data_IF_673248329134
#
_entry.id   IF_673248329134
#
_cell.length_a   1.000
_cell.length_b   1.000
_cell.length_c   1.000
_cell.angle_alpha   90.00
_cell.angle_beta   90.00
_cell.angle_gamma   90.00
#
_symmetry.space_group_name_H-M   'P 1'
#
loop_
_entity.id
_entity.type
_entity.pdbx_description
1 polymer ?
#
# COMPACT_ATOMS: atom_id res chain seq x y z
N UNK A 1 -15.59 10.22 11.75
CA UNK A 1 -15.46 10.20 12.84
C UNK A 1 -14.28 9.19 13.45
N UNK A 2 -13.43 8.03 12.54
CA UNK A 2 -12.56 7.33 12.97
C UNK A 2 -11.09 8.07 13.03
N UNK A 3 -10.99 8.97 12.56
CA UNK A 3 -9.85 9.93 12.38
C UNK A 3 -9.68 10.65 13.54
N UNK A 4 -10.39 11.25 14.03
CA UNK A 4 -11.13 11.94 15.61
C UNK A 4 -10.90 11.43 16.58
N UNK A 5 -11.22 9.76 16.27
CA UNK A 5 -10.96 8.89 17.86
C UNK A 5 -9.59 8.69 17.78
N UNK A 6 -9.09 8.36 16.67
CA UNK A 6 -7.38 7.95 16.54
C UNK A 6 -6.46 9.36 17.23
N UNK A 7 -7.15 10.65 16.96
CA UNK A 7 -6.77 11.98 17.25
C UNK A 7 -6.77 11.73 19.04
N UNK A 8 -7.58 11.77 19.46
CA UNK A 8 -8.12 11.47 21.15
C UNK A 8 -7.16 10.39 21.64
N UNK A 9 -6.78 9.46 21.05
CA UNK A 9 -6.11 8.09 21.46
C UNK A 9 -4.42 8.29 20.79
N UNK A 10 -4.22 9.08 19.92
CA UNK A 10 -2.98 8.78 19.45
C UNK A 10 -1.54 9.17 20.10
N UNK A 11 -1.67 8.99 21.27
CA UNK A 11 -0.68 8.83 22.26
C UNK A 11 -0.43 7.83 22.90
N UNK A 12 -1.75 6.86 23.40
CA UNK A 12 -1.93 5.68 23.71
C UNK A 12 -0.93 4.26 23.05
N UNK A 13 -0.65 3.84 23.66
CA UNK A 13 -0.37 2.10 23.19
C UNK A 13 -0.97 1.72 22.14
N UNK A 14 -0.95 1.06 21.18
CA UNK A 14 -1.69 0.61 20.52
C UNK A 14 -2.83 1.19 19.15
N UNK A 15 -2.71 2.92 19.55
CA UNK A 15 -3.35 3.89 18.95
C UNK A 15 -3.26 3.50 17.28
N UNK A 16 -2.17 2.73 16.37
CA UNK A 16 -2.45 2.23 15.11
C UNK A 16 -3.55 1.67 14.78
N UNK A 17 -4.05 1.02 15.67
CA UNK A 17 -5.02 0.18 14.72
C UNK A 17 -6.07 0.70 14.58
N UNK A 18 -6.47 2.04 15.12
CA UNK A 18 -7.72 3.12 14.45
C UNK A 18 -6.92 3.23 13.22
N UNK A 19 -5.86 3.43 12.76
CA UNK A 19 -5.34 4.35 11.47
C UNK A 19 -5.65 2.76 10.25
N UNK A 20 -5.28 1.49 10.90
CA UNK A 20 -5.09 0.48 10.23
C UNK A 20 -6.81 0.12 9.54
N UNK A 21 -7.97 0.48 10.90
CA UNK A 21 -9.14 -0.09 10.55
C UNK A 21 -9.88 1.51 9.47
N UNK A 22 -8.84 2.72 9.81
CA UNK A 22 -9.42 3.86 8.60
C UNK A 22 -8.83 3.44 7.58
N UNK A 23 -7.85 2.83 7.21
CA UNK A 23 -7.44 2.30 5.84
C UNK A 23 -8.32 1.81 5.32
N UNK A 24 -8.33 0.42 5.93
CA UNK A 24 -9.37 -0.58 5.65
C UNK A 24 -11.00 -0.06 5.36
N UNK A 25 -11.65 1.38 6.10
CA UNK A 25 -12.77 1.12 5.84
C UNK A 25 -12.91 1.90 4.49
N UNK A 26 -11.41 2.71 4.39
CA UNK A 26 -11.64 3.70 3.19
C UNK A 26 -11.43 2.76 2.01
N UNK A 27 -10.86 1.96 2.31
CA UNK A 27 -10.81 1.09 1.28
C UNK A 27 -11.62 0.41 0.66
N UNK A 28 -12.86 0.13 1.62
CA UNK A 28 -14.22 -0.70 1.06
C UNK A 28 -14.91 0.39 0.96
N UNK A 29 -14.84 1.57 1.19
CA UNK A 29 -16.08 2.95 0.65
C UNK A 29 -15.30 3.36 -0.66
N UNK A 30 -14.06 3.25 -1.08
CA UNK A 30 -13.46 3.47 -2.47
C UNK A 30 -14.02 2.13 -3.40
N UNK A 31 -14.29 1.00 -2.87
CA UNK A 31 -15.03 0.05 -3.86
C UNK A 31 -16.45 0.28 -3.90
N UNK A 32 -17.03 1.14 -3.45
CA UNK A 32 -18.31 1.76 -3.77
C UNK A 32 -18.27 3.16 -4.24
N UNK A 33 -17.79 3.83 -4.50
CA UNK A 33 -17.73 5.14 -4.51
C UNK A 33 -16.46 5.94 -4.65
N UNK A 34 -15.32 6.20 -5.94
CA UNK A 34 -14.03 6.11 -6.11
C UNK A 34 -13.71 7.45 -5.79
N UNK A 35 -14.70 8.92 -5.59
CA UNK A 35 -14.86 9.91 -4.30
C UNK A 35 -14.44 9.88 -3.32
N UNK A 36 -14.75 9.05 -2.82
CA UNK A 36 -14.40 8.73 -0.96
C UNK A 36 -12.76 8.68 -0.79
N UNK A 37 -11.56 8.61 -2.23
CA UNK A 37 -10.75 8.96 -2.13
C UNK A 37 -10.14 10.57 -1.65
N UNK A 38 -11.34 11.49 -1.52
CA UNK A 38 -10.92 12.53 -1.46
C UNK A 38 -10.82 12.71 0.30
N UNK A 39 -11.57 11.82 0.96
CA UNK A 39 -10.99 11.95 2.41
C UNK A 39 -9.24 11.94 2.96
N UNK A 40 -8.42 11.03 2.08
CA UNK A 40 -7.30 10.92 2.28
C UNK A 40 -6.26 12.01 3.10
N UNK A 41 -6.43 12.97 1.86
CA UNK A 41 -6.13 14.64 2.12
C UNK A 41 -6.23 15.16 3.47
N UNK A 42 -7.67 14.86 3.39
CA UNK A 42 -7.94 15.58 5.54
C UNK A 42 -7.05 14.21 6.34
N UNK A 43 -7.27 12.90 6.01
CA UNK A 43 -6.63 12.09 7.02
C UNK A 43 -5.10 12.29 7.19
N UNK A 44 -4.60 12.56 6.51
CA UNK A 44 -3.43 12.88 6.64
C UNK A 44 -2.87 14.01 7.09
N UNK A 45 -3.55 15.17 6.59
CA UNK A 45 -3.15 16.44 7.51
C UNK A 45 -3.77 16.31 9.00
N UNK A 46 -4.71 15.64 8.95
CA UNK A 46 -5.01 15.41 10.72
C UNK A 46 -3.79 14.71 11.42
N UNK A 47 -3.32 13.45 10.65
CA UNK A 47 -2.23 12.92 11.21
C UNK A 47 -1.14 14.05 10.79
N UNK A 48 -0.54 14.52 10.65
CA UNK A 48 0.50 15.66 10.48
C UNK A 48 0.27 16.39 11.32
N UNK A 49 -0.65 17.39 11.62
CA UNK A 49 -0.73 18.60 12.81
C UNK A 49 -0.62 17.48 14.24
N UNK A 50 -1.31 16.48 14.31
CA UNK A 50 -1.39 15.64 15.41
C UNK A 50 0.30 14.92 15.96
N UNK A 51 0.72 15.10 15.10
CA UNK A 51 2.53 14.22 15.21
C UNK A 51 2.95 15.53 15.55
N UNK A 52 2.73 16.73 14.76
CA UNK A 52 4.03 17.67 14.55
C UNK A 52 2.99 19.20 15.25
N UNK A 53 3.42 19.21 16.85
CA UNK A 53 2.79 20.20 17.23
C UNK A 53 3.28 22.00 16.36
N UNK A 54 4.68 21.66 16.37
CA UNK A 54 5.22 22.81 15.59
C UNK A 54 5.26 23.01 14.17
N UNK A 55 3.61 22.86 13.89
CA UNK A 55 4.01 22.81 11.93
C UNK A 55 3.83 23.88 11.42
N UNK A 56 4.72 24.15 10.54
CA UNK A 56 4.57 25.49 9.72
C UNK A 56 3.82 24.88 8.14
N UNK A 57 3.79 26.29 8.14
CA UNK A 57 3.07 26.22 6.37
C UNK A 57 3.46 25.57 5.50
N UNK A 58 4.89 25.58 4.95
CA UNK A 58 6.16 24.64 4.18
C UNK A 58 5.73 23.19 4.44
N UNK A 59 5.66 22.62 5.99
CA UNK A 59 5.10 21.36 5.97
C UNK A 59 3.84 20.65 5.89
N UNK A 60 2.90 21.60 6.35
CA UNK A 60 1.11 21.61 5.91
C UNK A 60 1.41 21.55 4.09
N UNK A 61 1.92 21.95 3.19
CA UNK A 61 2.08 21.94 1.79
C UNK A 61 2.55 20.77 1.50
N UNK A 62 3.76 20.25 2.26
CA UNK A 62 4.40 19.07 1.91
C UNK A 62 3.26 18.01 2.20
N UNK A 63 2.90 18.01 3.17
CA UNK A 63 2.02 16.99 3.63
C UNK A 63 0.37 16.40 2.99
N UNK A 64 0.08 17.93 2.08
CA UNK A 64 -0.87 18.11 1.12
C UNK A 64 -0.43 17.43 0.13
N UNK A 65 0.39 17.82 -0.73
CA UNK A 65 1.34 17.37 -1.95
C UNK A 65 1.72 15.63 -1.52
N UNK A 66 2.05 15.47 0.19
CA UNK A 66 2.09 13.88 -0.13
C UNK A 66 1.14 13.23 0.11
N UNK A 67 -0.51 13.61 0.44
CA UNK A 67 -1.23 13.13 0.29
C UNK A 67 -1.95 12.84 -1.24
N UNK A 68 -1.73 14.05 -2.27
CA UNK A 68 -1.76 13.99 -3.35
C UNK A 68 -1.64 12.84 -4.13
N UNK A 69 0.06 12.64 -4.04
CA UNK A 69 1.01 11.63 -4.40
C UNK A 69 0.12 10.13 -4.33
N UNK A 70 -0.17 10.12 -2.36
CA UNK A 70 -0.64 8.89 -2.17
C UNK A 70 -2.55 8.68 -2.85
N UNK A 71 -2.97 9.62 -2.97
CA UNK A 71 -4.29 9.44 -4.38
C UNK A 71 -3.66 8.91 -5.62
N UNK A 72 -3.35 9.61 -6.00
CA UNK A 72 -2.38 9.64 -7.70
C UNK A 72 -1.96 8.36 -7.80
N UNK A 73 -1.33 7.71 -6.36
CA UNK A 73 -0.65 5.95 -6.43
C UNK A 73 -1.71 5.21 -6.19
N UNK A 74 -3.02 5.34 -5.55
CA UNK A 74 -3.93 4.50 -5.09
C UNK A 74 -5.36 4.40 -6.59
N UNK A 75 -5.33 5.39 -7.18
CA UNK A 75 -6.14 5.96 -8.58
C UNK A 75 -5.37 5.02 -9.72
N UNK A 76 -4.31 5.23 -9.66
CA UNK A 76 -3.55 5.11 -11.30
C UNK A 76 -2.29 3.63 -10.96
N UNK A 77 -1.83 3.58 -9.57
CA UNK A 77 -1.19 2.23 -8.86
C UNK A 77 -2.15 1.33 -8.74
N UNK A 78 -2.91 1.14 -7.71
CA UNK A 78 -3.56 0.18 -7.14
C UNK A 78 -4.75 -0.62 -8.10
N UNK A 79 -5.66 0.62 -8.32
CA UNK A 79 -6.95 0.19 -8.89
C UNK A 79 -6.51 -0.52 -10.21
N UNK A 80 -6.09 -0.25 -10.79
CA UNK A 80 -5.20 -0.81 -12.16
C UNK A 80 -4.53 -2.21 -12.01
N UNK A 81 -3.96 -1.88 -11.13
CA UNK A 81 -2.28 -3.18 -10.72
C UNK A 81 -2.96 -4.54 -10.68
N UNK A 82 -4.09 -3.72 -9.44
CA UNK A 82 -4.77 -5.24 -9.07
C UNK A 82 -5.66 -5.70 -9.83
N UNK A 83 -5.85 -5.14 -10.85
CA UNK A 83 -7.39 -5.63 -12.04
C UNK A 83 -6.09 -6.21 -12.96
N UNK A 84 -4.86 -5.64 -13.16
CA UNK A 84 -3.83 -6.82 -14.44
C UNK A 84 -3.48 -7.84 -13.51
N UNK A 85 -2.85 -7.65 -12.61
CA UNK A 85 -1.81 -9.05 -11.43
C UNK A 85 -3.05 -9.39 -11.48
N UNK A 86 -4.54 -9.69 -11.06
CA UNK A 86 -5.05 -10.71 -11.26
C UNK A 86 -6.00 -10.94 -12.86
N UNK A 87 -5.56 -10.93 -13.61
CA UNK A 87 -6.14 -10.68 -15.27
C UNK A 87 -4.43 -11.42 -15.27
N UNK A 88 -3.52 -12.00 -14.98
CA UNK A 88 -2.65 -12.32 -15.06
C UNK A 88 -2.91 -13.50 -14.38
N UNK A 89 -3.25 -13.98 -13.11
CA UNK A 89 -3.84 -15.42 -12.50
C UNK A 89 -4.69 -15.59 -13.35
N UNK A 90 -6.09 -14.98 -13.45
CA UNK A 90 -6.95 -15.97 -14.23
C UNK A 90 -6.41 -16.48 -15.76
N UNK A 91 -5.58 -15.49 -16.72
CA UNK A 91 -5.31 -16.25 -17.79
C UNK A 91 -4.08 -17.26 -17.46
N UNK A 92 -3.35 -17.30 -16.66
CA UNK A 92 -2.81 -18.58 -16.26
C UNK A 92 -3.44 -19.74 -15.63
N UNK A 93 -4.12 -19.74 -14.92
CA UNK A 93 -5.45 -20.81 -14.38
C UNK A 93 -6.54 -20.89 -15.49
N UNK A 94 -7.27 -20.47 -16.12
CA UNK A 94 -8.06 -20.75 -17.27
C UNK A 94 -7.27 -21.43 -18.39
N UNK A 95 -6.53 -19.83 -19.43
CA UNK A 95 -5.84 -20.53 -20.41
C UNK A 95 -5.28 -21.54 -20.27
N UNK A 96 -3.80 -21.43 -19.23
CA UNK A 96 -2.61 -21.93 -18.91
C UNK A 96 -3.08 -23.81 -18.37
N UNK A 97 -3.97 -23.91 -17.55
CA UNK A 97 -4.09 -25.07 -16.98
C UNK A 97 -5.25 -25.87 -16.98
N UNK A 98 -6.11 -24.91 -17.79
CA UNK A 98 -7.70 -25.63 -18.54
C UNK A 98 -8.78 -24.94 -17.17
N UNK A 99 -8.51 -24.77 -15.88
CA UNK A 99 -9.34 -24.48 -15.07
C UNK A 99 -10.79 -23.70 -15.31
N UNK A 100 -11.90 -23.85 -14.32
CA UNK A 100 -12.95 -22.92 -14.63
C UNK A 100 -12.71 -21.80 -14.22
N UNK A 101 -13.31 -20.39 -15.22
CA UNK A 101 -13.48 -19.30 -15.13
C UNK A 101 -13.63 -18.63 -13.78
N UNK A 102 -12.77 -17.88 -13.15
CA UNK A 102 -12.67 -17.27 -11.65
C UNK A 102 -11.23 -18.02 -10.89
N UNK A 103 -11.24 -19.29 -11.24
CA UNK A 103 -10.52 -19.89 -10.46
C UNK A 103 -8.95 -18.91 -9.95
N UNK A 104 -8.24 -18.27 -11.02
CA UNK A 104 -7.17 -17.74 -10.90
C UNK A 104 -7.36 -16.59 -10.08
N UNK A 105 -8.34 -15.85 -10.14
CA UNK A 105 -8.83 -14.91 -9.48
C UNK A 105 -9.15 -14.73 -8.12
N UNK A 106 -9.51 -16.09 -7.46
CA UNK A 106 -10.16 -16.41 -6.10
C UNK A 106 -8.67 -16.52 -5.81
N UNK A 107 -7.43 -17.55 -6.31
CA UNK A 107 -6.15 -17.60 -5.95
C UNK A 107 -5.58 -16.38 -5.51
N UNK A 108 -5.28 -15.57 -6.59
CA UNK A 108 -5.02 -13.72 -6.79
C UNK A 108 -5.54 -13.54 -4.97
N UNK A 109 -6.58 -13.45 -4.68
CA UNK A 109 -7.25 -12.52 -3.93
C UNK A 109 -7.13 -13.20 -2.51
N UNK A 110 -6.94 -14.83 -2.89
CA UNK A 110 -5.84 -15.41 -1.28
C UNK A 110 -4.67 -14.89 -1.17
N UNK A 111 -3.69 -15.05 -1.69
CA UNK A 111 -2.66 -14.77 -2.04
C UNK A 111 -2.05 -13.14 -1.48
N UNK A 112 -2.71 -12.29 -2.42
CA UNK A 112 -3.32 -10.76 -1.91
C UNK A 112 -3.27 -11.08 -0.29
N UNK A 113 -4.50 -11.02 0.45
CA UNK A 113 -4.71 -10.86 1.47
C UNK A 113 -3.48 -11.45 2.13
N UNK A 114 -3.14 -12.72 2.22
CA UNK A 114 -1.61 -13.44 2.31
C UNK A 114 -1.02 -12.06 2.78
N UNK A 115 -0.35 -11.86 1.74
CA UNK A 115 0.83 -11.34 2.13
C UNK A 115 0.68 -9.75 2.50
N UNK A 116 -0.76 -8.80 2.39
CA UNK A 116 -0.90 -7.72 3.29
C UNK A 116 -1.06 -8.47 4.72
N UNK A 117 -1.60 -9.79 4.83
CA UNK A 117 -1.19 -9.93 6.70
C UNK A 117 -0.16 -10.25 6.98
N UNK A 118 0.59 -11.28 6.20
CA UNK A 118 2.25 -11.53 6.11
C UNK A 118 2.81 -9.61 6.54
N UNK A 119 2.73 -8.96 5.82
CA UNK A 119 3.66 -7.65 5.43
C UNK A 119 2.95 -6.88 7.11
N UNK A 120 1.95 -7.08 7.56
CA UNK A 120 1.38 -6.42 8.42
C UNK A 120 2.05 -7.02 9.74
N UNK A 121 1.78 -8.52 10.01
CA UNK A 121 2.30 -9.29 10.95
C UNK A 121 3.75 -9.12 11.10
N UNK A 122 4.86 -8.62 9.57
CA UNK A 122 6.40 -8.28 9.73
C UNK A 122 6.48 -6.98 10.34
N UNK A 123 5.46 -5.82 10.39
CA UNK A 123 5.77 -4.59 10.97
C UNK A 123 5.29 -4.20 11.96
N UNK A 124 4.88 -5.96 12.79
CA UNK A 124 4.60 -4.96 14.47
C UNK A 124 5.24 -6.06 14.93
N UNK A 125 5.80 -7.54 14.69
CA UNK A 125 6.61 -8.03 15.35
C UNK A 125 8.07 -7.66 15.10
N UNK A 126 8.78 -6.95 14.20
CA UNK A 126 10.07 -6.52 13.91
C UNK A 126 11.17 -7.67 14.30
N UNK A 127 10.82 -8.60 13.87
CA UNK A 127 12.01 -9.70 14.27
C UNK A 127 13.27 -9.41 13.50
N UNK A 128 12.83 -9.44 11.49
CA UNK A 128 13.87 -9.51 11.01
C UNK A 128 13.96 -8.28 10.07
N UNK A 129 14.20 -7.14 9.92
CA UNK A 129 14.53 -5.93 9.05
C UNK A 129 14.30 -6.89 7.06
N UNK A 130 15.21 -7.86 7.13
CA UNK A 130 15.00 -8.98 5.92
C UNK A 130 13.67 -8.79 5.66
N UNK A 131 12.95 -10.17 6.15
CA UNK A 131 11.72 -10.36 6.10
C UNK A 131 10.37 -9.34 6.10
N UNK A 132 10.61 -8.31 6.69
CA UNK A 132 9.83 -7.09 6.17
C UNK A 132 10.12 -6.23 5.38
N UNK A 133 11.18 -5.60 5.02
CA UNK A 133 11.86 -5.72 3.40
C UNK A 133 11.02 -6.97 2.16
N UNK A 134 11.31 -7.94 2.24
CA UNK A 134 10.45 -8.76 1.72
C UNK A 134 9.03 -8.62 1.23
N UNK A 135 8.15 -9.27 2.46
CA UNK A 135 6.99 -8.64 2.66
C UNK A 135 6.52 -7.70 1.88
N UNK A 136 7.33 -6.19 2.25
CA UNK A 136 6.94 -5.09 2.11
C UNK A 136 6.61 -5.39 -0.03
N UNK A 137 7.96 -5.88 -0.36
CA UNK A 137 8.00 -6.07 -1.79
C UNK A 137 7.11 -6.57 -2.34
N UNK A 138 6.77 -8.07 -2.17
CA UNK A 138 5.69 -8.59 -2.01
C UNK A 138 4.47 -8.29 -2.23
N UNK A 139 4.09 -7.66 -1.37
CA UNK A 139 2.69 -7.12 -1.05
C UNK A 139 2.92 -5.60 -2.16
N UNK A 140 3.59 -4.72 -2.92
CA UNK A 140 3.65 -3.87 -3.62
C UNK A 140 3.79 -4.81 -5.44
N UNK A 141 4.07 -5.76 -5.10
CA UNK A 141 3.76 -6.33 -6.49
C UNK A 141 2.80 -7.31 -7.00
N UNK A 142 2.18 -7.30 -5.90
CA UNK A 142 0.91 -8.18 -5.59
C UNK A 142 -0.72 -7.09 -5.85
N UNK A 143 -0.19 -5.74 -5.18
CA UNK A 143 -1.03 -4.88 -5.59
C UNK A 143 -0.73 -4.36 -7.12
N UNK A 144 0.29 -4.35 -7.71
CA UNK A 144 0.79 -4.20 -9.24
C UNK A 144 0.83 -2.69 -9.39
N UNK A 145 1.40 -2.07 -8.01
CA UNK A 145 1.40 -0.73 -8.64
C UNK A 145 2.65 -0.42 -9.04
N UNK A 146 3.60 -1.41 -9.44
CA UNK A 146 4.41 -0.76 -10.52
C UNK A 146 4.52 -1.34 -11.81
N UNK A 147 3.28 -2.01 -12.29
CA UNK A 147 3.07 -2.70 -13.51
C UNK A 147 1.95 -1.65 -14.47
N UNK A 148 1.87 -0.51 -13.68
CA UNK A 148 1.39 0.50 -14.43
C UNK A 148 1.14 0.98 -16.19
N UNK A 149 0.16 0.79 -16.70
CA UNK A 149 0.09 1.07 -17.98
C UNK A 149 -0.28 -0.23 -19.00
N UNK A 150 -0.28 0.06 -20.42
CA UNK A 150 -0.80 -1.21 -21.36
C UNK A 150 0.26 -1.57 -21.86
N UNK A 151 0.35 -3.28 -21.89
CA UNK A 151 1.23 -3.74 -22.77
C UNK A 151 2.44 -4.55 -22.03
N UNK A 152 3.33 -5.00 -22.66
CA UNK A 152 4.98 -5.79 -22.24
C UNK A 152 5.78 -4.73 -22.00
N UNK A 153 5.81 -3.47 -22.80
CA UNK A 153 6.94 -2.33 -22.30
C UNK A 153 6.67 -2.02 -20.89
N UNK A 154 5.80 -2.11 -20.32
CA UNK A 154 4.80 -1.58 -19.20
C UNK A 154 5.71 -2.71 -18.09
N UNK A 155 5.26 -3.98 -18.04
CA UNK A 155 5.42 -4.61 -17.42
C UNK A 155 7.30 -4.86 -17.08
N UNK A 156 8.06 -4.59 -18.26
CA UNK A 156 9.21 -4.78 -18.23
C UNK A 156 10.11 -3.59 -17.43
N UNK A 157 8.91 -2.02 -17.78
CA UNK A 157 9.37 -0.81 -16.56
C UNK A 157 8.57 -1.91 -15.07
N UNK A 158 7.56 -2.02 -15.23
CA UNK A 158 7.34 -2.24 -13.77
C UNK A 158 8.48 -3.21 -12.64
N UNK A 159 9.18 -4.42 -13.82
CA UNK A 159 9.55 -5.31 -13.23
C UNK A 159 11.51 -4.88 -12.61
N UNK A 160 11.81 -3.22 -13.56
CA UNK A 160 12.82 -2.75 -13.59
C UNK A 160 12.54 -1.83 -12.16
N UNK A 161 11.68 -1.14 -11.68
CA UNK A 161 11.09 -0.38 -10.87
C UNK A 161 10.96 -1.35 -9.87
N UNK A 162 10.59 -2.50 -9.28
CA UNK A 162 10.60 -3.77 -8.01
C UNK A 162 11.95 -3.72 -7.92
N UNK A 163 12.82 -3.95 -9.24
CA UNK A 163 14.19 -4.39 -8.49
C UNK A 163 15.08 -3.05 -8.22
N UNK A 164 14.91 -1.97 -9.16
CA UNK A 164 15.38 -0.81 -8.33
C UNK A 164 15.05 -0.52 -6.79
N UNK A 165 13.57 -0.80 -6.35
CA UNK A 165 13.08 -0.70 -5.29
C UNK A 165 13.54 -1.71 -4.38
N UNK A 166 13.87 -2.94 -4.68
CA UNK A 166 14.37 -3.64 -3.90
C UNK A 166 15.97 -3.79 -3.65
N UNK A 167 16.91 -3.08 -4.66
CA UNK A 167 18.28 -3.18 -4.04
C UNK A 167 18.17 -1.65 -3.62
N UNK A 168 17.32 -0.60 -3.28
CA UNK A 168 17.37 0.78 -2.38
C UNK A 168 16.91 -0.29 -1.16
N UNK A 169 16.11 -0.61 -1.07
CA UNK A 169 16.01 -1.07 -0.08
C UNK A 169 16.69 -2.15 0.82
N UNK A 170 17.06 -3.08 0.05
CA UNK A 170 18.55 -4.01 0.69
C UNK A 170 19.69 -2.98 0.67
N UNK A 171 20.47 -2.25 -0.39
CA UNK A 171 21.26 -1.82 -0.07
C UNK A 171 21.98 -0.35 0.32
N UNK A 172 20.81 0.60 0.57
CA UNK A 172 20.98 2.19 0.86
C UNK A 172 19.98 2.52 2.36
N UNK A 173 18.70 1.91 2.23
CA UNK A 173 18.20 2.05 3.24
C UNK A 173 19.09 1.46 4.54
N UNK A 174 19.15 0.17 4.55
CA UNK A 174 19.44 -0.75 5.77
C UNK A 174 20.35 -0.16 5.98
N UNK A 175 21.69 0.82 5.52
CA UNK A 175 22.84 1.19 5.94
C UNK A 175 22.70 2.72 6.75
N UNK A 176 21.55 3.58 6.25
CA UNK A 176 21.10 4.92 6.25
C UNK A 176 20.27 4.98 7.51
N UNK A 177 19.25 4.80 7.54
CA UNK A 177 17.61 5.11 7.83
C UNK A 177 17.15 3.98 8.07
N UNK A 178 17.48 3.94 9.59
CA UNK A 178 16.07 2.95 10.37
C UNK A 178 14.80 3.34 10.13
N UNK A 179 14.19 2.94 8.96
CA UNK A 179 12.91 3.23 8.73
C UNK A 179 12.29 1.84 9.21
N UNK A 180 11.06 1.73 9.91
CA UNK A 180 10.47 1.06 10.71
C UNK A 180 9.43 1.26 9.51
N UNK A 181 8.37 -0.24 9.22
CA UNK A 181 7.57 -0.24 8.31
C UNK A 181 6.46 0.47 8.90
N UNK A 182 6.20 0.96 10.10
CA UNK A 182 5.47 1.89 10.72
C UNK A 182 5.89 3.34 10.48
N UNK A 183 6.82 3.79 9.79
CA UNK A 183 6.89 5.21 9.04
C UNK A 183 6.70 4.76 7.93
#
# INVERSE_FOLDING_TARGET
>A
WLILKWESVANEPHSDRWLILIAYLTGLSIGVHLLNLLCIPAIVLVYYYKKNPNANLKGSLLALAGSMVLVAAVLYGIVPGVVKVGGWFELLFVNGLGMPFNSGLIVYIILLAASIIWGVYESYVEKSRKRMNISFLVTIAMLGIPFYGHGWSSTFIGIIVLAALGIYLFAKLDKKYQISART
#
